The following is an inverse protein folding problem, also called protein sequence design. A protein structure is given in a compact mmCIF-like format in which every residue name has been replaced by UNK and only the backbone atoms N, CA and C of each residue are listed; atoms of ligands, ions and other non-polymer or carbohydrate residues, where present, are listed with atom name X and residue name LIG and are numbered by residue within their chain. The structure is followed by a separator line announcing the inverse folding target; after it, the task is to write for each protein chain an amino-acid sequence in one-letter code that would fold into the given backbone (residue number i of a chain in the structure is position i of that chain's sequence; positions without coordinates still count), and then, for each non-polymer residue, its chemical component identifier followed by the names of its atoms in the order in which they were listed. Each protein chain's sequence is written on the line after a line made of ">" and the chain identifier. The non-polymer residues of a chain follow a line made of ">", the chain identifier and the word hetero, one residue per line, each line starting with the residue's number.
data_IF_670065065487
#
_entry.id   IF_670065065487
#
_cell.length_a   1.000
_cell.length_b   1.000
_cell.length_c   1.000
_cell.angle_alpha   90.00
_cell.angle_beta   90.00
_cell.angle_gamma   90.00
#
_symmetry.space_group_name_H-M   'P 1'
#
loop_
_entity.id
_entity.type
_entity.pdbx_description
1 polymer ?
#
# COMPACT_ATOMS: atom_id res chain seq x y z
N UNK A 1 7.68 -1.00 -34.92
CA UNK A 1 8.30 -1.41 -34.26
C UNK A 1 6.92 -1.78 -33.29
N UNK A 2 6.65 -3.11 -33.63
CA UNK A 2 5.77 -4.02 -32.92
C UNK A 2 6.28 -4.39 -31.61
N UNK A 3 5.91 -4.21 -30.39
CA UNK A 3 6.64 -4.29 -29.25
C UNK A 3 6.34 -5.96 -28.77
N UNK A 4 6.76 -6.59 -29.24
CA UNK A 4 6.76 -8.01 -28.40
C UNK A 4 6.42 -8.18 -26.93
N UNK A 5 5.45 -8.21 -26.31
CA UNK A 5 5.46 -8.24 -25.07
C UNK A 5 5.68 -9.94 -24.76
N UNK A 6 6.19 -10.21 -23.47
CA UNK A 6 6.46 -11.54 -23.16
C UNK A 6 5.24 -11.76 -21.97
N UNK A 7 4.49 -12.76 -22.02
CA UNK A 7 3.78 -13.53 -21.05
C UNK A 7 3.56 -12.88 -19.86
N UNK A 8 5.29 -12.87 -19.59
CA UNK A 8 5.65 -12.15 -18.02
C UNK A 8 5.34 -10.72 -17.85
N UNK A 9 5.73 -9.38 -19.01
CA UNK A 9 4.99 -8.57 -18.69
C UNK A 9 4.21 -7.89 -18.54
N UNK A 10 2.68 -8.34 -18.84
CA UNK A 10 1.77 -8.76 -18.88
C UNK A 10 0.88 -9.47 -17.51
N UNK A 11 1.40 -10.38 -16.86
CA UNK A 11 1.50 -10.44 -14.91
C UNK A 11 1.83 -9.49 -14.17
N UNK A 12 3.14 -8.97 -14.43
CA UNK A 12 3.97 -8.19 -14.50
C UNK A 12 3.04 -6.29 -13.81
N UNK A 13 2.81 -6.03 -15.13
CA UNK A 13 1.77 -5.01 -15.28
C UNK A 13 0.51 -4.62 -14.14
N UNK A 14 -0.03 -6.33 -14.81
CA UNK A 14 -1.20 -6.75 -13.63
C UNK A 14 -1.25 -6.70 -12.39
N UNK A 15 -0.50 -7.25 -11.58
CA UNK A 15 0.49 -7.21 -10.44
C UNK A 15 0.93 -6.10 -10.30
N UNK A 16 1.25 -5.23 -11.06
CA UNK A 16 1.21 -3.09 -10.28
C UNK A 16 -0.11 -2.80 -10.14
N UNK A 17 -0.80 -2.93 -10.55
CA UNK A 17 -2.39 -2.45 -10.69
C UNK A 17 -3.22 -2.93 -9.47
N UNK A 18 -2.42 -4.38 -9.04
CA UNK A 18 -3.33 -4.67 -7.99
C UNK A 18 -2.46 -4.57 -6.60
N UNK A 19 -1.15 -4.16 -6.62
CA UNK A 19 -0.47 -3.63 -5.33
C UNK A 19 -0.83 -2.15 -5.32
N UNK A 20 -0.87 -1.33 -6.76
CA UNK A 20 -1.46 0.13 -6.35
C UNK A 20 -2.86 -0.04 -5.49
N UNK A 21 -3.62 -0.82 -5.89
CA UNK A 21 -5.14 -0.59 -5.39
C UNK A 21 -5.16 -1.59 -3.90
N UNK A 22 -4.33 -2.59 -3.62
CA UNK A 22 -3.73 -2.48 -2.12
C UNK A 22 -3.46 -1.46 -1.23
N UNK A 23 -2.63 -0.52 -1.59
CA UNK A 23 -2.08 0.49 -1.42
C UNK A 23 -3.22 1.59 -0.78
N UNK A 24 -3.94 1.66 -1.81
CA UNK A 24 -4.85 2.93 -1.72
C UNK A 24 -5.99 2.40 -0.63
N UNK A 25 -6.21 1.51 -0.67
CA UNK A 25 -7.42 0.86 0.40
C UNK A 25 -6.92 0.70 1.83
N UNK A 26 -6.07 0.03 1.70
CA UNK A 26 -5.02 -0.03 2.96
C UNK A 26 -5.05 1.03 4.15
N UNK A 27 -5.57 2.57 4.04
CA UNK A 27 -5.28 3.62 4.23
C UNK A 27 -6.82 4.12 5.23
N UNK A 28 -8.19 3.71 4.26
CA UNK A 28 -9.75 3.73 4.92
C UNK A 28 -9.42 2.86 6.38
N UNK A 29 -8.61 1.61 6.55
CA UNK A 29 -8.26 1.27 8.35
C UNK A 29 -7.75 2.34 9.17
N UNK A 30 -7.26 3.36 8.89
CA UNK A 30 -7.26 4.26 9.55
C UNK A 30 -8.05 5.46 9.61
N UNK A 31 -8.67 5.20 10.54
CA UNK A 31 -10.27 5.32 11.32
C UNK A 31 -9.82 6.82 12.34
N UNK A 32 -10.24 8.04 11.91
CA UNK A 32 -10.70 9.20 12.67
C UNK A 32 -10.69 8.54 14.11
N UNK A 33 -10.21 8.87 15.44
CA UNK A 33 -10.61 9.21 16.28
C UNK A 33 -11.83 9.79 16.70
N UNK A 34 -12.75 9.11 17.58
CA UNK A 34 -13.86 9.14 18.09
C UNK A 34 -14.04 10.93 18.77
N UNK A 35 -13.20 11.36 19.25
CA UNK A 35 -12.67 12.92 19.73
C UNK A 35 -12.40 13.59 19.02
N UNK A 36 -12.18 14.51 19.05
CA UNK A 36 -11.16 16.23 18.58
C UNK A 36 -10.24 16.27 19.29
N UNK A 37 -9.71 15.67 20.37
CA UNK A 37 -8.75 15.99 21.67
C UNK A 37 -7.49 15.25 21.66
N UNK A 38 -6.40 16.29 21.14
CA UNK A 38 -5.13 15.69 21.60
C UNK A 38 -5.03 14.28 21.76
N UNK A 39 -5.50 14.31 23.02
CA UNK A 39 -5.20 13.07 23.83
C UNK A 39 -6.00 11.71 23.01
N UNK A 40 -7.16 11.80 22.19
CA UNK A 40 -7.87 11.26 20.88
C UNK A 40 -6.62 10.56 20.31
N UNK A 41 -5.88 11.52 20.01
CA UNK A 41 -4.84 11.27 18.96
C UNK A 41 -4.47 10.05 19.22
N UNK A 42 -3.52 10.64 20.63
CA UNK A 42 -2.37 9.65 20.73
C UNK A 42 -3.15 8.68 21.31
N UNK A 43 -4.18 7.95 21.49
CA UNK A 43 -4.93 6.43 21.45
C UNK A 43 -5.03 5.86 20.47
N UNK A 44 -5.32 6.26 18.88
CA UNK A 44 -4.97 5.89 17.77
C UNK A 44 -3.51 5.49 17.33
N UNK A 45 -2.36 6.15 18.12
CA UNK A 45 -0.96 5.65 17.71
C UNK A 45 -0.99 4.53 17.65
N UNK A 46 -1.14 3.54 17.91
CA UNK A 46 -0.73 2.33 17.52
C UNK A 46 -1.14 1.83 16.41
N UNK A 47 -2.35 1.80 16.48
CA UNK A 47 -3.04 1.83 14.33
C UNK A 47 -2.37 2.59 13.73
N UNK A 48 -2.15 3.59 13.56
CA UNK A 48 -1.73 4.31 12.70
C UNK A 48 0.22 3.60 12.37
N UNK A 49 0.99 3.51 13.87
CA UNK A 49 2.13 3.33 13.60
C UNK A 49 2.27 1.55 12.54
N UNK A 50 1.07 0.55 12.87
CA UNK A 50 0.46 -0.82 12.30
C UNK A 50 0.52 -0.43 10.53
N UNK A 51 -0.62 0.54 10.45
CA UNK A 51 -0.56 1.49 9.24
C UNK A 51 0.88 1.69 8.47
N UNK A 52 1.34 2.49 8.88
CA UNK A 52 2.88 2.72 8.37
C UNK A 52 4.01 1.72 8.13
N UNK A 53 3.99 1.01 8.61
CA UNK A 53 4.77 -0.49 8.77
C UNK A 53 4.25 -1.49 7.66
N UNK A 54 2.88 -1.50 7.67
CA UNK A 54 2.45 -2.23 6.66
C UNK A 54 2.50 -1.67 4.94
N UNK A 55 1.85 -0.32 5.31
CA UNK A 55 2.77 0.82 3.73
C UNK A 55 4.18 0.39 3.41
N UNK A 56 4.67 0.85 4.56
CA UNK A 56 6.45 0.64 3.98
C UNK A 56 6.65 -0.81 3.84
N UNK A 57 6.17 -2.17 4.25
CA UNK A 57 6.68 -3.41 3.98
C UNK A 57 5.82 -3.38 2.46
N UNK A 58 4.56 -3.65 2.21
CA UNK A 58 4.24 -3.46 0.82
C UNK A 58 4.62 -2.67 0.25
N UNK A 59 5.37 -1.52 -0.20
CA UNK A 59 5.55 -0.91 -1.07
C UNK A 59 6.85 -1.17 -1.22
N UNK A 60 8.14 -1.43 -0.31
CA UNK A 60 9.04 -2.54 -0.37
C UNK A 60 9.04 -3.67 -1.09
N UNK A 61 8.02 -4.45 -1.02
CA UNK A 61 7.21 -6.07 -1.83
C UNK A 61 7.35 -5.59 -3.29
N UNK A 62 6.65 -4.58 -3.46
CA UNK A 62 6.52 -3.31 -4.89
C UNK A 62 7.72 -3.42 -5.26
N UNK A 63 8.83 -2.76 -4.99
CA UNK A 63 9.28 -2.04 -5.85
C UNK A 63 10.21 -3.36 -5.28
N UNK A 64 10.84 -4.62 -5.19
CA UNK A 64 11.04 -5.85 -5.14
C UNK A 64 10.48 -6.25 -6.26
N UNK A 65 8.87 -6.54 -6.35
CA UNK A 65 8.29 -7.05 -7.71
C UNK A 65 9.01 -5.85 -9.24
N UNK A 66 8.46 -4.85 -9.14
CA UNK A 66 9.00 -4.10 -10.36
C UNK A 66 10.46 -4.10 -10.84
N UNK A 67 11.12 -4.73 -10.10
CA UNK A 67 12.91 -4.78 -10.56
C UNK A 67 12.94 -5.95 -10.64
N UNK A 68 12.52 -6.86 -10.37
CA UNK A 68 12.44 -8.57 -10.64
C UNK A 68 12.04 -9.00 -12.21
#
# INVERSE_FOLDING_TARGET
>A
MRRFYTESDRVEAFSDGVIAVIITIMVLELRPPESTTLSALVQIWPTFAAYALSFIFVGIYWNNHHHM
#
